data_IF_357520184307
#
_entry.id   IF_357520184307
#
_cell.length_a   1.000
_cell.length_b   1.000
_cell.length_c   1.000
_cell.angle_alpha   90.00
_cell.angle_beta   90.00
_cell.angle_gamma   90.00
#
_symmetry.space_group_name_H-M   'P 1'
#
loop_
_entity.id
_entity.type
_entity.pdbx_description
1 polymer ?
#
# COMPACT_ATOMS: atom_id res chain seq x y z
N UNK A 1 -10.40 -14.53 8.38
CA UNK A 1 -10.49 -13.92 7.01
C UNK A 1 -9.32 -14.16 6.21
N UNK A 2 -9.37 -14.87 5.19
CA UNK A 2 -8.24 -14.52 4.20
C UNK A 2 -7.86 -13.66 3.37
N UNK A 3 -6.79 -13.07 3.40
CA UNK A 3 -6.57 -11.91 3.23
C UNK A 3 -6.81 -10.34 4.17
N UNK A 4 -7.26 -10.67 5.33
CA UNK A 4 -7.67 -9.89 6.53
C UNK A 4 -7.86 -8.49 6.46
N UNK A 5 -7.02 -7.22 6.83
CA UNK A 5 -7.91 -6.26 6.48
C UNK A 5 -7.69 -5.96 4.86
N UNK A 6 -6.43 -6.32 4.33
CA UNK A 6 -6.62 -5.99 2.78
C UNK A 6 -7.72 -6.17 1.83
N UNK A 7 -9.06 -6.92 2.56
CA UNK A 7 -10.04 -7.18 1.56
C UNK A 7 -10.92 -6.43 1.54
N UNK A 8 -10.68 -4.55 2.63
CA UNK A 8 -11.83 -4.01 3.19
C UNK A 8 -10.99 -2.92 2.92
N UNK A 9 -9.79 -2.54 2.89
CA UNK A 9 -9.22 -0.94 3.17
C UNK A 9 -9.48 -0.09 2.09
N UNK A 10 -8.98 1.20 2.02
CA UNK A 10 -9.52 2.20 0.92
C UNK A 10 -8.69 2.14 0.53
N UNK A 11 -7.19 0.94 0.56
CA UNK A 11 -6.18 0.89 -0.59
C UNK A 11 -5.17 1.91 -0.27
N UNK A 12 -5.33 3.16 0.37
CA UNK A 12 -4.55 3.98 1.04
C UNK A 12 -3.04 3.32 1.14
N UNK A 13 -2.01 4.08 0.46
CA UNK A 13 -0.42 3.40 0.51
C UNK A 13 0.78 4.12 0.72
N UNK A 14 0.57 5.28 1.64
CA UNK A 14 1.47 6.17 2.31
C UNK A 14 2.41 5.21 3.06
N UNK A 15 3.68 6.04 2.83
CA UNK A 15 4.73 5.65 3.42
C UNK A 15 5.06 5.97 4.75
N UNK A 16 5.10 5.69 5.55
CA UNK A 16 5.55 6.65 7.15
C UNK A 16 7.45 6.84 6.52
N UNK A 17 7.07 8.18 7.05
CA UNK A 17 8.35 9.21 6.78
C UNK A 17 9.70 9.08 8.19
N UNK A 18 10.47 9.61 7.61
CA UNK A 18 11.43 9.79 8.88
C UNK A 18 11.23 10.47 10.36
N UNK A 19 10.15 11.06 9.94
CA UNK A 19 9.59 11.53 11.58
C UNK A 19 8.97 10.41 12.22
N UNK A 20 8.18 9.91 11.52
CA UNK A 20 7.17 8.65 11.66
C UNK A 20 8.37 7.73 13.42
N UNK A 21 9.90 7.27 12.39
CA UNK A 21 10.35 6.44 13.07
C UNK A 21 11.35 7.47 14.33
N UNK A 22 10.93 8.34 14.57
CA UNK A 22 11.54 8.92 15.54
C UNK A 22 10.65 10.16 16.16
N UNK A 23 9.35 9.58 16.31
CA UNK A 23 8.54 10.54 16.81
C UNK A 23 9.16 11.17 18.13
N UNK A 24 9.45 10.43 19.30
CA UNK A 24 9.54 10.59 20.34
C UNK A 24 10.62 11.65 20.75
N UNK A 25 11.40 12.67 19.32
CA UNK A 25 12.76 13.24 19.26
C UNK A 25 11.72 14.24 18.69
N UNK A 26 10.77 14.49 18.21
CA UNK A 26 9.90 15.16 17.99
C UNK A 26 8.27 15.96 18.67
N UNK A 27 8.57 14.97 19.37
CA UNK A 27 6.81 15.67 20.12
C UNK A 27 7.23 15.20 21.65
N UNK A 28 8.17 14.41 22.03
CA UNK A 28 8.44 14.20 23.47
C UNK A 28 7.78 12.42 23.59
N UNK A 29 6.57 11.91 23.00
CA UNK A 29 5.57 11.42 23.34
C UNK A 29 6.43 9.67 22.68
N UNK A 30 6.02 8.81 23.23
CA UNK A 30 6.29 7.47 23.58
C UNK A 30 7.43 6.84 23.31
N UNK A 31 8.22 5.95 22.38
CA UNK A 31 9.39 5.01 21.80
C UNK A 31 9.81 5.62 20.19
N UNK A 32 11.33 6.01 19.88
CA UNK A 32 11.15 5.71 18.76
C UNK A 32 11.86 4.60 18.17
N UNK A 33 11.64 4.21 17.02
CA UNK A 33 11.64 2.78 16.47
C UNK A 33 12.63 2.52 16.51
N UNK A 34 13.73 1.24 16.72
CA UNK A 34 14.74 0.92 16.31
C UNK A 34 15.70 0.72 15.17
N UNK A 35 14.62 1.50 14.28
CA UNK A 35 14.97 1.35 12.50
C UNK A 35 14.62 2.79 12.13
N UNK A 36 15.11 2.89 11.26
CA UNK A 36 15.08 4.25 10.30
C UNK A 36 14.00 3.74 9.09
N UNK A 37 13.94 5.29 8.81
CA UNK A 37 13.15 4.91 7.29
C UNK A 37 13.81 4.30 6.07
N UNK A 38 15.16 5.07 6.44
CA UNK A 38 16.30 3.94 5.00
C UNK A 38 16.57 2.75 4.89
N UNK A 39 16.65 2.12 6.31
CA UNK A 39 15.92 0.83 6.46
C UNK A 39 15.29 -0.11 5.84
N UNK A 40 14.20 0.65 5.80
CA UNK A 40 13.17 0.05 5.20
C UNK A 40 12.55 0.41 4.00
N UNK A 41 13.58 1.64 3.46
CA UNK A 41 13.09 2.14 2.06
C UNK A 41 12.90 0.78 0.97
N UNK A 42 13.85 0.26 0.87
CA UNK A 42 14.33 -0.42 -0.08
C UNK A 42 13.16 -1.75 -0.02
N UNK A 43 12.48 -2.13 0.87
CA UNK A 43 11.31 -2.62 1.07
C UNK A 43 10.06 -2.08 0.06
N UNK A 44 9.69 -0.66 0.93
CA UNK A 44 8.67 0.25 0.34
C UNK A 44 8.76 0.44 -1.71
N UNK A 45 10.08 0.39 -2.00
CA UNK A 45 10.02 0.90 -3.12
C UNK A 45 10.07 -0.95 -3.68
N UNK A 46 10.29 -2.07 -3.43
CA UNK A 46 9.91 -3.45 -3.61
C UNK A 46 8.17 -3.59 -3.69
N UNK A 47 7.96 -2.96 -2.54
CA UNK A 47 6.19 -3.48 -2.72
C UNK A 47 5.55 -2.67 -3.32
N UNK A 48 5.90 -1.08 -3.87
CA UNK A 48 5.23 -0.15 -4.68
C UNK A 48 5.16 -0.78 -6.13
N UNK A 49 6.14 -1.49 -6.24
CA UNK A 49 6.03 -2.35 -7.93
C UNK A 49 5.14 -3.59 -7.64
N UNK A 50 5.06 -4.23 -6.58
CA UNK A 50 4.53 -5.40 -6.51
C UNK A 50 3.19 -5.28 -6.25
N UNK A 51 2.81 -4.30 -5.42
CA UNK A 51 1.40 -3.98 -5.42
C UNK A 51 0.65 -3.22 -6.56
N UNK A 52 1.59 -2.21 -7.20
CA UNK A 52 1.24 -1.20 -8.04
C UNK A 52 0.39 -0.01 -7.50
N UNK A 53 1.27 1.20 -6.95
CA UNK A 53 0.74 1.75 -6.59
C UNK A 53 0.73 3.08 -7.43
N UNK A 54 -0.40 3.57 -7.54
CA UNK A 54 -0.42 4.88 -8.64
C UNK A 54 -0.17 6.38 -7.59
N UNK A 55 0.39 7.54 -8.19
CA UNK A 55 0.62 8.74 -7.41
C UNK A 55 1.47 9.56 -7.84
N UNK A 56 2.00 10.90 -7.44
CA UNK A 56 3.03 11.66 -7.92
C UNK A 56 4.00 11.71 -7.01
N UNK A 57 5.38 12.53 -7.51
CA UNK A 57 6.41 12.81 -7.13
C UNK A 57 6.54 13.96 -6.53
N UNK A 58 6.57 14.34 -5.15
CA UNK A 58 6.36 15.63 -4.78
C UNK A 58 7.18 16.26 -3.74
N UNK A 59 8.33 14.89 -3.72
CA UNK A 59 9.43 15.61 -2.07
C UNK A 59 9.00 15.80 -1.16
N UNK A 60 8.25 15.57 -0.66
CA UNK A 60 7.68 16.00 0.78
C UNK A 60 8.12 15.18 1.63
N UNK A 61 9.07 15.63 2.66
CA UNK A 61 9.94 15.11 3.56
C UNK A 61 9.30 14.11 4.45
N UNK A 62 7.77 14.24 4.89
CA UNK A 62 7.51 13.34 5.98
C UNK A 62 6.67 12.20 5.07
N UNK A 63 6.49 12.27 3.67
CA UNK A 63 5.88 11.21 2.95
C UNK A 63 6.57 11.19 1.70
N UNK A 64 7.50 10.26 1.91
CA UNK A 64 8.92 10.04 0.64
C UNK A 64 7.99 9.83 -0.11
N UNK A 65 9.03 9.98 -1.35
CA UNK A 65 8.54 9.36 -2.62
C UNK A 65 8.70 7.67 -3.19
N UNK A 66 8.06 7.25 -3.82
CA UNK A 66 8.00 5.67 -3.98
C UNK A 66 8.16 5.99 -5.84
N UNK A 67 8.05 4.61 -6.29
CA UNK A 67 7.60 4.00 -7.30
C UNK A 67 6.34 3.99 -7.36
N UNK A 68 5.22 5.05 -8.43
CA UNK A 68 4.40 4.76 -8.68
C UNK A 68 3.69 4.70 -10.24
N UNK A 69 2.99 4.40 -10.12
CA UNK A 69 1.94 4.38 -11.62
C UNK A 69 1.86 5.83 -12.17
N UNK A 70 1.34 6.37 -12.98
CA UNK A 70 0.30 7.28 -13.19
C UNK A 70 -0.31 7.34 -12.54
N UNK A 71 -1.20 8.57 -12.03
CA UNK A 71 -2.34 8.66 -11.35
C UNK A 71 -3.80 8.83 -12.41
N UNK A 72 -4.77 8.32 -11.79
CA UNK A 72 -5.76 8.74 -12.72
C UNK A 72 -6.12 10.38 -13.35
N UNK A 73 -6.96 10.41 -14.35
CA UNK A 73 -6.77 12.47 -14.64
C UNK A 73 -8.50 12.40 -13.48
N UNK A 74 -8.20 13.79 -13.08
CA UNK A 74 -8.61 14.30 -12.00
C UNK A 74 -10.32 14.60 -12.78
N UNK A 75 -11.21 14.11 -11.94
CA UNK A 75 -12.78 14.62 -12.12
C UNK A 75 -13.06 15.90 -11.84
N UNK A 76 -14.06 16.14 -12.45
CA UNK A 76 -14.26 17.74 -12.69
C UNK A 76 -14.45 18.70 -11.12
N UNK A 77 -14.93 17.72 -10.39
CA UNK A 77 -15.10 18.28 -8.79
C UNK A 77 -13.74 18.32 -7.80
N UNK A 78 -12.58 17.60 -8.26
CA UNK A 78 -11.60 18.04 -8.15
C UNK A 78 -10.67 19.09 -8.77
N UNK A 79 -10.82 19.40 -9.61
CA UNK A 79 -10.37 20.62 -10.55
C UNK A 79 -10.63 21.48 -9.78
N UNK A 80 -12.12 21.79 -9.30
CA UNK A 80 -12.52 22.56 -9.03
C UNK A 80 -11.72 23.03 -7.29
N UNK A 81 -11.74 22.17 -7.09
CA UNK A 81 -11.03 21.48 -5.31
C UNK A 81 -9.61 21.91 -5.68
N UNK A 82 -8.91 21.56 -6.57
CA UNK A 82 -7.62 22.19 -6.67
C UNK A 82 -7.39 23.45 -6.96
N UNK A 83 -7.83 23.72 -7.63
CA UNK A 83 -8.02 25.58 -8.18
C UNK A 83 -8.65 26.62 -6.88
N UNK A 84 -9.33 26.11 -6.11
CA UNK A 84 -9.48 26.65 -5.04
C UNK A 84 -8.59 26.76 -3.67
N UNK A 85 -8.08 25.19 -3.51
CA UNK A 85 -7.11 25.20 -2.47
C UNK A 85 -5.87 25.94 -3.18
N UNK A 86 -5.31 26.09 -4.40
CA UNK A 86 -3.71 26.94 -4.99
C UNK A 86 -4.07 28.09 -4.01
N UNK A 87 -5.32 29.17 -4.31
CA UNK A 87 -5.62 29.89 -4.19
C UNK A 87 -5.54 30.57 -2.86
N UNK A 88 -5.51 29.56 -1.73
CA UNK A 88 -5.09 29.75 -0.15
C UNK A 88 -3.73 28.80 -0.06
N UNK A 89 -3.08 29.24 -1.20
CA UNK A 89 -1.53 28.62 -1.18
C UNK A 89 -1.07 27.34 -0.64
N UNK A 90 -2.24 25.98 -0.42
CA UNK A 90 -2.54 24.88 -0.25
C UNK A 90 -2.53 23.67 -1.28
N UNK A 91 -1.57 22.93 -1.46
CA UNK A 91 -1.02 21.63 -2.84
C UNK A 91 -1.74 20.66 -2.35
N UNK A 92 -2.68 20.58 -3.36
CA UNK A 92 -2.98 19.16 -3.48
C UNK A 92 -3.05 17.86 -4.69
N UNK A 93 -2.49 17.16 -4.29
CA UNK A 93 -1.75 16.15 -4.80
C UNK A 93 -2.42 14.82 -4.51
N UNK A 94 -2.67 14.12 -5.84
CA UNK A 94 -3.41 12.93 -6.04
C UNK A 94 -2.84 11.75 -4.97
N UNK A 95 -3.88 11.13 -4.52
CA UNK A 95 -3.84 10.18 -3.27
C UNK A 95 -2.79 8.83 -3.38
N UNK A 96 -1.78 8.20 -2.93
CA UNK A 96 -1.09 7.42 -3.38
C UNK A 96 -2.32 6.18 -2.76
N UNK A 97 -2.53 4.75 -4.22
CA UNK A 97 -3.08 4.27 -4.03
C UNK A 97 -2.94 2.99 -4.27
N UNK A 98 -2.92 1.67 -4.09
CA UNK A 98 -2.99 0.47 -5.01
C UNK A 98 -3.84 0.12 -5.61
N UNK A 99 -4.00 0.89 -6.50
CA UNK A 99 -5.27 0.48 -7.57
C UNK A 99 -4.36 0.17 -8.85
N UNK A 100 -4.01 -0.18 -9.58
CA UNK A 100 -3.45 -0.61 -11.29
C UNK A 100 -4.67 0.35 -12.13
N UNK A 101 -3.66 1.42 -12.21
CA UNK A 101 -3.95 2.60 -13.65
C UNK A 101 -3.28 1.92 -14.93
N UNK A 102 -2.05 1.17 -14.74
CA UNK A 102 -1.42 0.52 -15.92
C UNK A 102 -1.75 -0.92 -15.39
N UNK A 103 -1.28 -1.86 -16.28
CA UNK A 103 -1.03 -3.06 -16.38
C UNK A 103 0.33 -3.47 -16.22
N UNK A 104 0.82 -4.20 -14.80
CA UNK A 104 1.93 -4.68 -14.24
C UNK A 104 2.13 -6.38 -14.40
N UNK A 105 0.91 -7.24 -14.31
CA UNK A 105 1.57 -8.42 -14.79
C UNK A 105 -0.07 -9.06 -15.52
N UNK A 106 -0.25 -10.20 -16.00
CA UNK A 106 -1.12 -11.05 -16.58
C UNK A 106 -2.37 -11.51 -15.52
N UNK A 107 -2.61 -11.08 -13.86
CA UNK A 107 -3.46 -11.83 -13.17
C UNK A 107 -4.20 -11.15 -12.94
N UNK A 108 -3.97 -9.54 -13.07
CA UNK A 108 -4.82 -8.30 -12.71
C UNK A 108 -5.18 -7.39 -13.70
N UNK A 109 -6.13 -6.93 -13.79
CA UNK A 109 -6.78 -5.52 -14.89
C UNK A 109 -6.13 -4.72 -14.67
N UNK A 110 -6.57 -3.61 -15.36
CA UNK A 110 -6.61 -1.96 -14.98
C UNK A 110 -7.71 -1.73 -14.54
N UNK A 111 -8.02 -0.68 -13.76
CA UNK A 111 -9.37 -0.14 -13.28
C UNK A 111 -9.83 0.69 -14.53
N UNK A 112 -10.90 0.65 -14.64
CA UNK A 112 -12.01 1.13 -15.31
C UNK A 112 -12.79 2.14 -15.01
N UNK A 113 -12.47 2.65 -13.15
CA UNK A 113 -13.03 3.98 -12.73
C UNK A 113 -15.02 3.72 -12.37
N UNK A 114 -15.22 2.24 -12.06
CA UNK A 114 -16.20 2.17 -12.04
C UNK A 114 -16.96 2.80 -10.06
N UNK A 115 -16.32 3.10 -9.48
CA UNK A 115 -16.45 3.59 -7.95
C UNK A 115 -16.61 3.12 -6.96
N UNK A 116 -16.16 1.12 -7.50
CA UNK A 116 -17.17 0.63 -6.45
C UNK A 116 -15.59 0.09 -5.58
N UNK A 117 -14.62 0.35 -5.33
CA UNK A 117 -13.89 -0.02 -4.64
C UNK A 117 -13.57 -0.65 -3.21
N UNK A 118 -14.35 -0.37 -2.76
CA UNK A 118 -15.40 -0.77 -0.99
C UNK A 118 -15.94 -1.84 -1.52
N UNK A 119 -15.75 -2.42 -2.25
CA UNK A 119 -16.53 -3.78 -2.72
C UNK A 119 -15.81 -4.50 -2.94
N UNK A 120 -16.09 -6.30 -4.01
CA UNK A 120 -15.22 -6.93 -4.64
C UNK A 120 -14.34 -5.90 -5.76
N UNK A 121 -13.64 -5.86 -6.42
CA UNK A 121 -13.59 -5.62 -7.45
C UNK A 121 -13.01 -6.86 -8.73
N UNK A 122 -14.15 -6.84 -9.68
CA UNK A 122 -13.97 -7.65 -10.98
C UNK A 122 -12.87 -7.61 -11.36
N UNK A 123 -12.08 -6.40 -11.47
CA UNK A 123 -10.37 -6.73 -13.06
C UNK A 123 -9.94 -6.67 -11.69
N UNK A 124 -9.84 -7.01 -10.16
CA UNK A 124 -8.34 -7.19 -9.45
C UNK A 124 -7.63 -6.30 -9.65
N UNK A 125 -8.27 -4.71 -10.20
CA UNK A 125 -7.19 -3.62 -10.17
C UNK A 125 -6.80 -3.11 -9.07
N UNK A 126 -7.62 -3.21 -7.67
CA UNK A 126 -7.56 -2.72 -6.20
C UNK A 126 -6.42 -3.82 -6.00
N UNK A 127 -5.35 -3.62 -4.77
CA UNK A 127 -5.27 -4.50 -3.99
C UNK A 127 -5.65 -5.33 -3.10
N UNK A 128 -5.85 -6.80 -3.13
CA UNK A 128 -6.04 -7.05 -1.45
C UNK A 128 -5.04 -8.36 -1.77
N UNK A 129 -4.62 -9.36 -0.67
CA UNK A 129 -3.25 -9.82 -0.22
C UNK A 129 -4.33 -11.21 -0.87
N UNK A 130 -5.23 -11.57 -0.63
CA UNK A 130 -6.40 -12.80 -0.74
C UNK A 130 -6.12 -12.56 -2.62
N UNK A 131 -6.78 -12.04 -3.21
CA UNK A 131 -7.12 -12.15 -4.83
C UNK A 131 -5.55 -11.84 -5.50
N UNK A 132 -4.71 -11.07 -4.90
CA UNK A 132 -3.51 -10.59 -6.21
C UNK A 132 -2.30 -11.56 -5.61
N UNK A 133 -1.96 -12.30 -4.27
CA UNK A 133 -1.46 -13.35 -3.71
C UNK A 133 -1.88 -14.61 -3.69
N UNK A 134 -2.49 -15.16 -2.86
CA UNK A 134 -2.79 -15.85 -2.05
C UNK A 134 -3.29 -17.00 -2.78
N UNK A 135 -4.57 -16.75 -3.53
CA UNK A 135 -5.32 -17.59 -4.63
C UNK A 135 -4.87 -17.87 -5.72
N UNK A 136 -3.43 -16.79 -6.30
CA UNK A 136 -2.51 -17.49 -7.52
C UNK A 136 -1.65 -18.20 -7.06
N UNK A 137 -1.32 -18.36 -5.73
CA UNK A 137 -0.15 -19.13 -5.18
C UNK A 137 -0.83 -20.40 -5.19
N UNK A 138 -1.99 -20.54 -4.72
CA UNK A 138 -2.69 -21.75 -4.42
C UNK A 138 -2.68 -22.51 -5.61
N UNK A 139 -3.14 -21.31 -6.55
CA UNK A 139 -3.83 -22.30 -7.68
C UNK A 139 -2.84 -22.95 -8.62
N UNK A 140 -1.19 -22.44 -8.13
CA UNK A 140 0.18 -22.67 -8.80
C UNK A 140 0.66 -23.58 -7.95
N UNK A 141 0.20 -24.22 -6.79
CA UNK A 141 0.46 -25.39 -6.15
C UNK A 141 1.81 -24.85 -5.23
N UNK A 142 1.86 -23.50 -5.11
CA UNK A 142 3.25 -23.19 -4.32
C UNK A 142 3.04 -22.52 -2.49
N UNK A 143 2.07 -23.23 -2.82
CA UNK A 143 1.09 -22.65 -1.00
C UNK A 143 0.73 -23.50 -0.59
N UNK A 144 0.33 -24.00 0.86
CA UNK A 144 -0.75 -24.91 1.65
C UNK A 144 -1.63 -23.94 2.18
N UNK A 145 -2.68 -24.30 1.92
CA UNK A 145 -3.50 -23.36 3.36
C UNK A 145 -4.28 -24.28 3.96
N UNK A 146 -3.72 -24.08 5.40
CA UNK A 146 -4.95 -24.61 6.39
C UNK A 146 -5.76 -23.45 7.00
N UNK A 147 -7.13 -23.84 7.11
CA UNK A 147 -8.18 -23.37 7.61
C UNK A 147 -8.23 -23.26 9.05
N UNK A 148 -9.10 -22.91 9.82
CA UNK A 148 -9.59 -23.48 11.32
C UNK A 148 -8.31 -23.43 12.15
N UNK A 149 -6.80 -23.28 11.51
CA UNK A 149 -5.62 -22.96 12.53
C UNK A 149 -5.75 -21.37 13.11
N UNK A 150 -5.03 -21.71 14.27
CA UNK A 150 -4.67 -20.21 14.52
C UNK A 150 -3.32 -20.79 14.67
N UNK A 151 -2.72 -19.96 14.83
CA UNK A 151 -1.63 -19.59 15.26
C UNK A 151 -1.18 -19.48 16.68
N UNK A 152 -0.58 -19.98 17.59
CA UNK A 152 -0.66 -20.04 18.93
C UNK A 152 1.05 -19.82 19.64
N UNK A 153 1.96 -20.21 18.42
CA UNK A 153 3.29 -19.94 18.49
C UNK A 153 3.86 -20.32 17.52
N UNK A 154 4.89 -19.58 17.55
CA UNK A 154 6.05 -19.96 16.68
C UNK A 154 7.72 -20.43 16.72
N UNK A 155 8.03 -21.65 16.94
CA UNK A 155 8.73 -22.64 17.55
C UNK A 155 10.22 -21.46 17.00
N UNK A 156 11.26 -21.18 17.67
CA UNK A 156 12.48 -21.00 16.71
C UNK A 156 13.97 -22.24 17.41
N UNK A 157 14.75 -22.37 16.70
CA UNK A 157 15.92 -22.40 17.45
C UNK A 157 16.74 -21.98 18.20
N UNK A 158 17.93 -22.26 18.62
CA UNK A 158 19.01 -21.64 19.82
C UNK A 158 19.33 -20.54 18.80
N UNK A 159 19.22 -20.29 17.47
CA UNK A 159 19.68 -18.69 16.54
C UNK A 159 18.77 -18.15 16.30
N UNK A 160 17.29 -18.14 16.61
CA UNK A 160 15.95 -17.00 16.92
C UNK A 160 15.38 -17.73 15.23
N UNK A 161 15.90 -18.90 14.59
CA UNK A 161 15.29 -18.76 13.00
C UNK A 161 13.93 -19.88 13.45
N UNK A 162 12.94 -19.77 12.79
CA UNK A 162 11.90 -20.05 12.85
C UNK A 162 11.96 -21.90 12.47
N UNK A 163 11.32 -22.72 12.82
CA UNK A 163 11.43 -23.99 12.79
C UNK A 163 9.92 -24.87 12.36
#
# INVERSE_FOLDING_TARGET
MLGGRTNHWGRISLRFGPKDFKSKDYDGLGENWPISYDDIKPYYNKLDKLIGVFGTKENIFNEPDGFFLPPPKPRLHELFYIKGARKSGVTVIPSRLSILTKRINNTRGVCFYCGQCDRSCSAYADFSSSSCYVIPSLKGGMVDLYTNSMVVEVKTDNNGKAT
#
